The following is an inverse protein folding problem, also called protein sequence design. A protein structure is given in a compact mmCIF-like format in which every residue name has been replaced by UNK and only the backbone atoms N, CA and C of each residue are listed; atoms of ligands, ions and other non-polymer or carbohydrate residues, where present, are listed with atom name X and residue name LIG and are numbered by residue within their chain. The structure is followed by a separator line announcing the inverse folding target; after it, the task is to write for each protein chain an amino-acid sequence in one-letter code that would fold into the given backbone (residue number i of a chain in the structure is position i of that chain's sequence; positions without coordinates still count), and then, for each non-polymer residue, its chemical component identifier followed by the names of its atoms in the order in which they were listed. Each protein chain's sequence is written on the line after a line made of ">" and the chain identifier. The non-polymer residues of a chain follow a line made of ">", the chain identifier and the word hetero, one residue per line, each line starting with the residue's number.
data_IF_408544333920
#
_entry.id   IF_408544333920
#
_cell.length_a   1.000
_cell.length_b   1.000
_cell.length_c   1.000
_cell.angle_alpha   90.00
_cell.angle_beta   90.00
_cell.angle_gamma   90.00
#
_symmetry.space_group_name_H-M   'P 1'
#
loop_
_entity.id
_entity.type
_entity.pdbx_description
1 polymer ?
#
# COMPACT_ATOMS: atom_id res chain seq x y z
N UNK A 1 6.89 -13.21 14.27
CA UNK A 1 6.26 -11.64 13.78
C UNK A 1 6.50 -12.12 12.09
N UNK A 2 6.18 -10.99 11.27
CA UNK A 2 5.76 -11.18 10.06
C UNK A 2 6.78 -10.64 9.26
N UNK A 3 7.79 -10.96 8.69
CA UNK A 3 8.33 -10.44 7.26
C UNK A 3 7.59 -9.94 6.07
N UNK A 4 8.50 -9.14 5.27
CA UNK A 4 7.62 -8.39 4.36
C UNK A 4 8.57 -8.67 3.31
N UNK A 5 7.87 -9.26 2.10
CA UNK A 5 8.27 -9.48 0.68
C UNK A 5 8.19 -8.20 -0.42
N UNK A 6 8.66 -7.66 -0.94
CA UNK A 6 8.70 -6.62 -1.73
C UNK A 6 9.17 -6.54 -2.95
N UNK A 7 8.22 -6.67 -4.04
CA UNK A 7 8.45 -6.89 -5.30
C UNK A 7 7.70 -5.31 -5.59
N UNK A 8 8.89 -5.14 -7.31
CA UNK A 8 8.45 -4.02 -8.12
C UNK A 8 7.69 -4.54 -8.95
N UNK A 9 6.46 -3.23 -9.17
CA UNK A 9 5.28 -3.40 -10.34
C UNK A 9 5.51 -2.21 -11.49
N UNK A 10 6.15 -2.65 -12.58
CA UNK A 10 5.96 -1.55 -14.04
C UNK A 10 5.39 -2.64 -15.17
N UNK A 11 4.90 -1.05 -15.93
CA UNK A 11 4.42 -1.57 -17.53
C UNK A 11 5.81 -1.50 -18.12
N UNK A 12 6.55 -0.67 -18.20
CA UNK A 12 7.98 -0.54 -18.97
C UNK A 12 8.67 0.52 -18.20
N UNK A 13 10.45 -0.13 -18.44
CA UNK A 13 11.45 0.59 -17.96
C UNK A 13 12.27 1.31 -16.41
N UNK A 14 13.02 0.70 -15.74
CA UNK A 14 13.74 1.20 -14.75
C UNK A 14 12.84 2.67 -14.20
N UNK A 15 12.66 2.67 -13.36
CA UNK A 15 12.35 4.13 -12.25
C UNK A 15 13.18 4.22 -11.15
N UNK A 16 14.30 4.97 -11.13
CA UNK A 16 15.40 5.20 -10.52
C UNK A 16 15.21 4.98 -9.02
N UNK A 17 13.52 4.66 -8.51
CA UNK A 17 13.21 4.79 -7.38
C UNK A 17 13.54 3.71 -6.82
N UNK A 18 14.36 3.49 -5.78
CA UNK A 18 14.72 1.98 -5.08
C UNK A 18 13.56 1.83 -3.98
N UNK A 19 12.43 0.99 -4.47
CA UNK A 19 11.61 1.12 -4.00
C UNK A 19 11.80 0.71 -2.75
N UNK A 20 12.96 -0.18 -2.70
CA UNK A 20 13.31 -0.89 -1.77
C UNK A 20 13.13 -0.15 -0.46
N UNK A 21 14.48 0.93 -0.33
CA UNK A 21 14.67 1.93 0.33
C UNK A 21 13.50 3.26 1.10
N UNK A 22 12.59 3.12 -0.21
CA UNK A 22 11.13 3.42 0.27
C UNK A 22 10.18 2.85 1.72
N UNK A 23 10.52 1.07 1.63
CA UNK A 23 10.12 0.09 2.30
C UNK A 23 10.85 0.55 3.72
N UNK A 24 12.19 0.19 3.50
CA UNK A 24 13.01 0.27 4.75
C UNK A 24 12.56 1.70 5.47
N UNK A 25 12.49 3.10 4.48
CA UNK A 25 12.10 4.39 5.73
C UNK A 25 10.85 4.00 5.77
N UNK A 26 10.17 3.33 5.46
CA UNK A 26 8.60 3.45 6.14
C UNK A 26 8.50 2.38 7.22
N UNK A 27 9.44 1.26 7.21
CA UNK A 27 9.36 0.40 8.71
C UNK A 27 9.97 1.61 9.59
N UNK A 28 10.60 2.45 9.43
CA UNK A 28 10.94 2.76 10.43
C UNK A 28 9.58 3.89 11.63
N UNK A 29 8.68 3.64 10.81
CA UNK A 29 7.90 4.43 11.49
C UNK A 29 6.78 3.54 12.36
N UNK A 30 7.23 2.38 12.38
CA UNK A 30 6.52 1.23 13.17
C UNK A 30 7.59 0.45 14.46
N UNK A 31 7.03 0.11 15.61
CA UNK A 31 7.93 -0.29 16.44
C UNK A 31 9.02 -1.24 16.02
N UNK A 32 10.15 -1.01 16.46
CA UNK A 32 11.34 -2.27 16.06
C UNK A 32 10.63 -3.43 16.06
N UNK A 33 9.76 -4.02 16.55
CA UNK A 33 9.35 -5.12 16.79
C UNK A 33 8.49 -5.95 15.91
N UNK A 34 7.91 -5.04 15.17
CA UNK A 34 6.61 -5.21 14.34
C UNK A 34 7.08 -6.36 13.22
N UNK A 35 8.19 -5.88 12.23
CA UNK A 35 8.82 -6.30 11.17
C UNK A 35 10.01 -7.31 11.68
N UNK A 36 10.19 -8.33 11.01
CA UNK A 36 11.84 -8.78 11.33
C UNK A 36 12.10 -8.56 10.19
N UNK A 37 12.18 -8.19 8.88
CA UNK A 37 12.84 -7.99 7.72
C UNK A 37 11.79 -7.69 6.25
N UNK A 38 12.76 -6.92 5.46
CA UNK A 38 12.07 -6.93 4.24
C UNK A 38 13.10 -6.80 3.64
N UNK A 39 12.86 -8.22 2.59
CA UNK A 39 12.87 -9.01 1.65
C UNK A 39 12.69 -8.51 0.05
N UNK A 40 13.78 -7.55 -0.55
CA UNK A 40 13.18 -8.14 -2.45
C UNK A 40 13.24 -9.08 -2.74
N UNK A 41 11.94 -9.54 -3.74
CA UNK A 41 12.43 -10.67 -4.51
C UNK A 41 12.45 -10.43 -5.73
N UNK A 42 12.63 -8.88 -6.16
CA UNK A 42 12.56 -8.58 -8.12
C UNK A 42 11.29 -7.41 -8.36
N UNK A 43 11.16 -8.21 -9.91
CA UNK A 43 10.87 -6.82 -10.50
C UNK A 43 9.56 -7.85 -11.21
N UNK A 44 8.74 -7.38 -11.20
CA UNK A 44 7.24 -8.08 -12.40
C UNK A 44 6.85 -6.74 -13.01
N UNK A 45 7.10 -7.03 -14.73
CA UNK A 45 6.12 -6.36 -15.54
C UNK A 45 4.90 -6.93 -15.64
N UNK A 46 4.04 -6.18 -15.85
CA UNK A 46 2.31 -6.46 -15.61
C UNK A 46 1.66 -5.48 -17.20
N UNK A 47 1.07 -6.46 -18.40
CA UNK A 47 0.80 -5.41 -19.00
C UNK A 47 -0.87 -4.65 -18.44
N UNK A 48 -1.07 -3.26 -18.48
CA UNK A 48 -1.69 -2.28 -17.80
C UNK A 48 -3.00 -2.45 -18.63
N UNK A 49 -4.27 -2.24 -18.18
CA UNK A 49 -5.35 -2.90 -18.53
C UNK A 49 -6.23 -1.84 -19.33
N UNK A 50 -5.85 -0.44 -18.91
CA UNK A 50 -6.61 0.61 -19.83
C UNK A 50 -5.54 2.09 -19.75
N UNK A 51 -5.70 2.79 -20.28
CA UNK A 51 -4.98 4.12 -20.17
C UNK A 51 -5.51 5.11 -19.50
N UNK A 52 -5.53 6.16 -19.15
CA UNK A 52 -5.25 7.42 -18.21
C UNK A 52 -5.05 8.24 -18.77
N UNK A 53 -5.38 9.30 -18.75
CA UNK A 53 -5.03 10.75 -19.40
C UNK A 53 -4.59 11.91 -18.26
N UNK A 54 -3.78 12.64 -17.60
CA UNK A 54 -3.84 13.13 -16.95
C UNK A 54 -2.97 14.83 -17.59
N UNK A 55 -3.70 15.79 -17.45
CA UNK A 55 -3.62 17.03 -18.70
C UNK A 55 -3.25 16.50 -19.99
N UNK A 56 -1.32 16.29 -20.05
CA UNK A 56 -1.26 16.34 -22.15
C UNK A 56 -0.36 15.10 -22.15
N UNK A 57 -0.53 14.04 -20.90
CA UNK A 57 0.18 12.93 -20.65
C UNK A 57 -0.69 11.69 -20.77
N UNK A 58 0.00 10.24 -21.41
CA UNK A 58 -0.89 9.32 -21.09
C UNK A 58 -0.30 8.34 -20.33
N UNK A 59 -0.99 7.65 -19.43
CA UNK A 59 -0.01 6.44 -18.61
C UNK A 59 -0.80 5.31 -18.78
N UNK A 60 0.00 4.14 -19.15
CA UNK A 60 -1.18 3.05 -18.46
C UNK A 60 -0.88 2.49 -17.35
N UNK A 61 -2.56 1.78 -16.58
CA UNK A 61 -3.05 1.75 -15.81
C UNK A 61 -3.43 0.79 -15.30
N UNK A 62 -3.03 0.16 -13.90
CA UNK A 62 -3.47 -0.93 -13.44
C UNK A 62 -5.55 -1.22 -13.03
N UNK A 63 -6.06 -1.80 -13.32
CA UNK A 63 -7.74 -2.22 -12.69
C UNK A 63 -6.86 -2.49 -11.11
N UNK A 64 -7.07 -2.06 -10.01
CA UNK A 64 -7.07 -2.39 -8.55
C UNK A 64 -7.10 -3.74 -8.13
N UNK A 65 -8.44 -4.30 -8.45
CA UNK A 65 -8.76 -5.49 -8.24
C UNK A 65 -8.34 -6.79 -8.83
N UNK A 66 -8.16 -6.55 -10.24
CA UNK A 66 -6.93 -7.07 -10.87
C UNK A 66 -5.67 -7.27 -10.91
N UNK A 67 -4.71 -6.25 -10.65
CA UNK A 67 -3.66 -6.14 -10.26
C UNK A 67 -3.20 -6.95 -8.44
N UNK A 68 -4.44 -6.52 -7.88
CA UNK A 68 -4.35 -7.76 -6.05
C UNK A 68 -4.37 -9.07 -6.61
N UNK A 69 -5.55 -9.38 -7.64
CA UNK A 69 -5.28 -10.80 -8.10
C UNK A 69 -4.13 -11.26 -8.70
N UNK A 70 -3.68 -11.00 -9.38
CA UNK A 70 -2.17 -10.89 -10.42
C UNK A 70 -0.92 -11.11 -8.78
N UNK A 71 -1.28 -10.58 -8.01
CA UNK A 71 -0.14 -10.49 -6.80
C UNK A 71 -0.55 -11.63 -5.94
N UNK A 72 -1.57 -12.03 -5.38
CA UNK A 72 -2.01 -13.22 -4.82
C UNK A 72 -1.27 -14.71 -5.64
N UNK A 73 -1.24 -14.52 -6.78
CA UNK A 73 -1.21 -16.15 -7.59
C UNK A 73 0.17 -15.78 -7.75
N UNK A 74 1.03 -14.80 -7.68
CA UNK A 74 2.73 -14.80 -7.44
C UNK A 74 3.07 -15.11 -5.86
N UNK A 75 2.31 -14.26 -5.30
CA UNK A 75 2.78 -15.50 -3.89
C UNK A 75 2.44 -16.59 -3.42
N UNK A 76 1.18 -17.03 -3.88
CA UNK A 76 0.94 -18.48 -3.98
C UNK A 76 1.61 -19.32 -4.64
N UNK A 77 2.09 -18.90 -5.78
CA UNK A 77 3.11 -19.69 -6.71
C UNK A 77 4.48 -19.90 -6.07
N UNK A 78 4.82 -18.77 -5.61
CA UNK A 78 6.21 -18.44 -4.93
C UNK A 78 6.24 -19.39 -3.25
N UNK A 79 4.77 -20.00 -2.72
CA UNK A 79 4.55 -20.43 -1.55
C UNK A 79 5.23 -18.63 -0.27
N UNK A 80 5.27 -17.49 -0.63
CA UNK A 80 5.46 -17.16 0.25
C UNK A 80 4.81 -16.85 1.92
N UNK A 81 4.79 -16.86 2.90
CA UNK A 81 4.32 -17.24 3.85
C UNK A 81 4.01 -15.70 4.49
N UNK A 82 5.48 -15.22 3.99
CA UNK A 82 5.43 -13.22 4.38
C UNK A 82 4.06 -12.36 3.76
N UNK A 83 4.02 -11.45 3.98
CA UNK A 83 3.41 -10.39 3.54
C UNK A 83 3.89 -10.48 1.88
N UNK A 84 3.35 -9.99 0.96
CA UNK A 84 3.85 -9.92 -0.64
C UNK A 84 3.40 -8.30 -0.34
N UNK A 85 4.07 -7.49 -0.81
CA UNK A 85 4.13 -6.53 -0.93
C UNK A 85 4.21 -5.76 -2.00
N UNK A 86 3.56 -5.17 -2.98
CA UNK A 86 3.74 -4.88 -4.65
C UNK A 86 3.96 -3.40 -4.28
N UNK A 87 4.85 -2.93 -5.10
CA UNK A 87 5.46 -1.26 -4.96
C UNK A 87 5.24 -0.68 -6.70
N UNK A 88 4.70 -0.11 -6.64
CA UNK A 88 4.50 0.53 -9.00
C UNK A 88 4.39 1.87 -8.61
N UNK A 89 4.77 2.82 -10.21
CA UNK A 89 4.97 3.87 -10.53
C UNK A 89 3.61 4.03 -10.77
N UNK A 90 3.01 3.50 -11.36
CA UNK A 90 2.00 3.50 -12.41
C UNK A 90 0.64 3.71 -11.68
N UNK A 91 -0.30 4.52 -12.34
CA UNK A 91 -1.45 4.92 -11.46
C UNK A 91 -2.64 3.28 -11.52
N UNK A 92 -2.60 3.17 -10.30
CA UNK A 92 -3.63 1.99 -10.18
C UNK A 92 -5.06 2.82 -9.85
N UNK A 93 -6.43 2.07 -10.03
CA UNK A 93 -7.64 2.74 -10.02
C UNK A 93 -8.67 1.92 -9.50
N UNK A 94 -9.65 2.18 -8.95
CA UNK A 94 -10.97 1.34 -9.04
C UNK A 94 -12.22 1.90 -9.59
N UNK A 95 -12.34 0.83 -9.89
CA UNK A 95 -14.22 1.24 -10.39
C UNK A 95 -14.81 1.14 -9.54
N UNK A 96 -15.99 1.60 -9.66
CA UNK A 96 -17.34 1.78 -8.61
C UNK A 96 -18.26 1.88 -9.60
N UNK A 97 -19.60 0.97 -9.60
CA UNK A 97 -20.72 1.17 -9.95
C UNK A 97 -21.97 1.66 -8.70
N UNK A 98 -22.28 2.87 -9.33
CA UNK A 98 -23.60 2.59 -8.50
C UNK A 98 -24.66 3.60 -8.76
N UNK A 99 -26.14 3.31 -8.34
CA UNK A 99 -27.52 3.43 -9.32
C UNK A 99 -28.03 4.79 -7.39
N UNK A 100 -27.96 5.50 -8.78
CA UNK A 100 -28.38 7.12 -8.33
C UNK A 100 -30.20 7.19 -8.24
N UNK A 101 -30.88 6.33 -7.94
CA UNK A 101 -32.30 6.30 -7.97
C UNK A 101 -33.07 6.30 -9.44
N UNK A 102 -32.20 6.68 -10.44
CA UNK A 102 -32.43 6.85 -11.95
C UNK A 102 -31.93 6.55 -12.96
N UNK A 103 -30.10 6.43 -12.76
CA UNK A 103 -29.49 5.76 -13.79
C UNK A 103 -28.22 4.78 -12.98
N UNK A 104 -28.03 4.17 -13.78
CA UNK A 104 -26.35 3.30 -13.05
C UNK A 104 -25.37 4.07 -14.06
N UNK A 105 -24.11 4.48 -12.72
CA UNK A 105 -23.40 5.11 -12.77
C UNK A 105 -21.87 4.88 -12.64
N UNK A 106 -21.02 4.82 -13.25
CA UNK A 106 -19.54 4.66 -13.14
C UNK A 106 -18.63 5.60 -12.51
N UNK A 107 -17.67 5.41 -11.66
CA UNK A 107 -16.98 6.28 -11.21
C UNK A 107 -15.84 5.48 -11.11
N UNK A 108 -14.83 6.30 -11.52
CA UNK A 108 -12.68 5.86 -11.46
C UNK A 108 -12.67 6.37 -10.47
N UNK A 109 -11.35 5.82 -9.39
CA UNK A 109 -10.57 6.97 -8.12
C UNK A 109 -9.45 6.42 -8.36
N UNK A 110 -8.01 7.06 -8.46
CA UNK A 110 -7.09 6.56 -8.15
C UNK A 110 -6.87 6.05 -6.88
N UNK A 111 -6.08 5.06 -6.05
CA UNK A 111 -6.01 3.88 -5.43
C UNK A 111 -4.28 4.28 -4.94
N UNK A 112 -3.42 4.84 -4.16
CA UNK A 112 -2.56 4.91 -3.60
C UNK A 112 -2.20 3.85 -2.91
N UNK A 113 -2.91 3.14 -2.18
CA UNK A 113 -2.39 1.96 -1.55
C UNK A 113 -4.03 0.98 -1.05
N UNK A 114 -3.46 -0.56 -0.90
CA UNK A 114 -4.29 -1.35 -0.40
C UNK A 114 -3.45 -2.45 0.47
N UNK A 115 -3.62 -2.95 1.18
CA UNK A 115 -2.31 -3.91 1.55
C UNK A 115 -3.66 -4.42 2.66
N UNK A 116 -3.80 -5.89 2.58
CA UNK A 116 -4.32 -6.56 3.30
C UNK A 116 -3.28 -7.74 4.23
N UNK A 117 -4.06 -8.36 4.81
CA UNK A 117 -3.08 -9.68 5.49
C UNK A 117 -1.69 -10.30 5.04
N UNK A 118 -2.39 -10.71 3.63
CA UNK A 118 -0.87 -11.90 2.66
C UNK A 118 -0.89 -10.99 1.24
N UNK A 119 -1.31 -10.30 1.16
CA UNK A 119 -0.36 -9.03 -0.25
C UNK A 119 -0.92 -7.69 0.08
N UNK A 120 -0.33 -6.85 -0.79
CA UNK A 120 -0.62 -5.37 -0.97
C UNK A 120 -0.04 -4.82 -1.97
N UNK A 121 -0.74 -3.48 -2.45
CA UNK A 121 -0.03 -2.67 -3.68
C UNK A 121 -0.06 -1.08 -2.84
N UNK A 122 1.02 -0.50 -3.19
CA UNK A 122 1.52 0.82 -3.63
C UNK A 122 1.65 1.15 -4.22
N UNK A 123 0.84 2.29 -4.93
CA UNK A 123 1.34 3.48 -5.98
C UNK A 123 1.45 4.39 -5.54
N UNK A 124 2.92 4.41 -6.44
CA UNK A 124 3.56 6.20 -6.03
C UNK A 124 3.22 6.81 -7.00
N UNK A 125 2.30 7.14 -8.01
CA UNK A 125 1.29 7.62 -9.28
C UNK A 125 1.47 9.06 -8.32
N UNK A 126 2.20 9.93 -9.08
CA UNK A 126 1.89 11.37 -8.59
C UNK A 126 2.27 11.88 -7.22
N UNK A 127 2.79 10.61 -6.70
CA UNK A 127 3.55 11.17 -4.92
C UNK A 127 4.51 11.55 -4.79
N UNK A 128 5.02 12.85 -4.18
CA UNK A 128 5.79 13.31 -3.88
C UNK A 128 6.89 12.55 -3.60
N UNK A 129 8.63 12.64 -3.46
CA UNK A 129 9.23 12.11 -3.20
C UNK A 129 9.25 11.71 -1.51
N UNK A 130 8.87 13.26 -0.54
CA UNK A 130 9.03 13.03 0.70
C UNK A 130 7.81 11.94 1.29
N UNK A 131 6.55 11.88 0.50
CA UNK A 131 5.56 11.33 1.03
C UNK A 131 5.24 9.99 0.58
N UNK A 132 6.26 9.37 0.14
CA UNK A 132 6.02 7.80 -0.67
C UNK A 132 6.33 7.14 0.58
N UNK A 133 7.86 7.05 1.82
CA UNK A 133 7.41 6.38 2.38
C UNK A 133 6.37 6.65 3.81
N UNK A 134 5.60 7.35 4.13
CA UNK A 134 4.49 7.94 4.27
C UNK A 134 3.66 6.79 4.08
N UNK A 135 2.86 6.85 2.73
CA UNK A 135 2.04 5.96 2.22
C UNK A 135 2.12 4.68 1.97
N UNK A 136 3.60 4.45 2.48
CA UNK A 136 3.80 2.83 2.10
C UNK A 136 3.69 2.04 3.87
N UNK A 137 3.73 3.69 4.70
CA UNK A 137 3.83 2.90 6.42
C UNK A 137 2.00 2.97 6.63
N UNK A 138 1.30 3.37 5.70
CA UNK A 138 -0.18 4.03 5.76
C UNK A 138 -0.70 2.67 5.19
N UNK A 139 -0.45 2.23 4.23
CA UNK A 139 -0.45 0.87 3.73
C UNK A 139 -0.50 -0.22 4.65
N UNK A 140 0.69 -0.12 5.65
CA UNK A 140 1.18 -1.19 5.90
C UNK A 140 0.73 -0.96 7.34
N UNK A 141 0.21 -0.12 7.62
CA UNK A 141 -0.86 0.45 9.01
C UNK A 141 -2.23 -0.58 8.63
N UNK A 142 -2.78 -0.53 7.88
CA UNK A 142 -4.16 -1.53 7.24
C UNK A 142 -3.40 -2.84 7.15
N UNK A 143 -2.60 -3.28 7.19
CA UNK A 143 -2.09 -4.87 7.22
C UNK A 143 -1.89 -5.03 8.69
N UNK A 144 -1.65 -3.89 9.47
CA UNK A 144 -1.97 -4.28 11.54
C UNK A 144 -3.24 -3.78 11.30
N UNK A 145 -4.27 -4.06 10.83
CA UNK A 145 -5.51 -3.43 11.12
C UNK A 145 -5.70 -1.93 12.16
N UNK A 146 -4.64 -1.16 11.56
CA UNK A 146 -5.29 0.11 11.79
C UNK A 146 -6.16 0.71 10.72
N UNK A 147 -7.16 1.74 11.27
CA UNK A 147 -8.22 2.41 10.66
C UNK A 147 -7.65 3.92 10.76
N UNK A 148 -8.40 4.55 9.60
CA UNK A 148 -8.52 5.71 9.10
C UNK A 148 -8.68 6.77 10.20
N UNK A 149 -7.77 7.74 10.42
CA UNK A 149 -8.16 8.80 11.00
C UNK A 149 -9.10 9.82 10.37
N UNK A 150 -10.47 10.47 10.84
CA UNK A 150 -10.77 11.28 9.95
C UNK A 150 -10.50 12.71 9.74
N UNK A 151 -9.56 12.84 10.75
CA UNK A 151 -8.88 14.21 11.20
C UNK A 151 -7.27 14.04 10.96
N UNK A 152 -6.33 14.90 10.51
CA UNK A 152 -5.26 15.09 9.94
C UNK A 152 -4.34 14.96 11.38
N UNK A 153 -4.46 13.63 12.38
CA UNK A 153 -4.22 13.07 13.59
C UNK A 153 -2.70 12.68 13.24
N UNK A 154 -2.37 11.26 12.52
CA UNK A 154 -1.39 10.65 12.07
C UNK A 154 -1.28 10.24 10.99
N UNK A 155 -0.35 9.47 10.40
CA UNK A 155 0.12 8.44 9.25
C UNK A 155 -1.58 7.83 8.81
N UNK A 156 -2.61 7.27 9.79
CA UNK A 156 -3.70 7.01 8.96
C UNK A 156 -5.12 8.02 8.99
N UNK A 157 -4.23 9.23 8.41
CA UNK A 157 -5.36 10.54 8.09
C UNK A 157 -5.84 9.98 6.56
N UNK A 158 -7.27 9.83 6.38
CA UNK A 158 -7.81 9.36 5.05
C UNK A 158 -7.47 9.91 3.94
N UNK A 159 -7.04 11.61 3.71
CA UNK A 159 -6.37 12.31 3.38
C UNK A 159 -5.01 12.63 3.47
N UNK A 160 -4.01 11.88 3.99
CA UNK A 160 -2.77 11.85 3.83
C UNK A 160 -1.88 12.62 2.58
N UNK A 161 -2.30 12.00 1.84
CA UNK A 161 -1.80 13.00 0.70
C UNK A 161 -1.62 14.30 0.27
N UNK A 162 -3.14 15.00 0.62
CA UNK A 162 -3.83 16.27 0.14
C UNK A 162 -3.23 16.99 1.75
N UNK A 163 -2.73 16.49 2.60
CA UNK A 163 -2.64 17.29 4.03
C UNK A 163 -1.20 17.76 4.19
N UNK A 164 -1.00 19.26 4.25
CA UNK A 164 0.71 19.47 4.29
C UNK A 164 1.42 19.28 5.33
N UNK A 165 0.16 18.86 6.93
CA UNK A 165 0.47 18.84 8.37
C UNK A 165 -0.41 17.84 8.78
N UNK A 166 0.21 16.99 9.81
CA UNK A 166 -0.40 16.11 10.25
C UNK A 166 -0.14 16.44 12.00
N UNK A 167 -0.53 16.40 12.63
CA UNK A 167 -1.12 16.55 14.50
C UNK A 167 0.72 15.64 14.76
N UNK A 168 1.04 14.64 14.16
CA UNK A 168 2.21 13.73 14.91
C UNK A 168 3.35 13.29 13.36
N UNK A 169 4.33 13.12 13.30
CA UNK A 169 4.83 12.89 12.36
C UNK A 169 5.15 11.42 11.98
N UNK A 170 4.46 10.49 12.39
CA UNK A 170 4.34 8.97 12.40
C UNK A 170 2.66 8.41 12.88
N UNK A 171 2.83 7.72 13.77
CA UNK A 171 1.44 6.95 14.36
C UNK A 171 1.72 7.41 15.77
N UNK A 172 0.02 8.04 15.76
CA UNK A 172 -0.05 8.28 17.49
C UNK A 172 -0.23 7.35 18.39
N UNK A 173 0.03 8.02 19.96
CA UNK A 173 -0.57 6.78 20.97
C UNK A 173 -1.35 5.77 20.51
N UNK A 174 -2.37 6.12 19.89
CA UNK A 174 -3.36 4.94 20.03
C UNK A 174 -3.41 3.73 19.09
N UNK A 175 -3.01 3.98 17.47
CA UNK A 175 -2.38 3.59 16.50
C UNK A 175 -0.76 2.70 17.25
N UNK A 176 -0.02 3.11 18.12
CA UNK A 176 1.15 2.52 18.19
C UNK A 176 1.01 1.45 19.74
N UNK A 177 -0.29 1.58 20.42
CA UNK A 177 -0.63 1.01 21.39
C UNK A 177 -1.48 -0.27 20.89
N UNK A 178 -1.87 -0.33 19.18
CA UNK A 178 -2.79 -1.32 18.82
C UNK A 178 -1.67 -2.24 18.32
N UNK A 179 -0.60 -1.83 17.62
CA UNK A 179 0.56 -1.66 16.83
C UNK A 179 1.24 -3.09 17.84
N UNK A 180 1.71 -2.51 18.97
CA UNK A 180 1.71 -3.29 20.61
C UNK A 180 1.03 -4.59 20.43
N UNK A 181 -0.66 -4.26 20.67
CA UNK A 181 -1.34 -5.53 21.02
C UNK A 181 -1.34 -6.47 20.46
N UNK A 182 -0.91 -6.11 18.82
CA UNK A 182 -1.55 -7.36 17.73
C UNK A 182 -0.12 -8.26 18.32
N UNK A 183 0.76 -8.27 19.21
CA UNK A 183 1.69 -9.36 19.61
C UNK A 183 1.24 -9.83 20.92
N UNK A 184 0.41 -9.20 21.95
CA UNK A 184 0.25 -10.07 23.32
C UNK A 184 -1.14 -11.72 22.59
N UNK A 185 -1.64 -11.20 21.75
CA UNK A 185 -2.81 -12.38 21.42
C UNK A 185 -1.61 -13.47 20.89
N UNK A 186 -0.21 -13.40 19.40
CA UNK A 186 0.23 -13.82 19.13
C UNK A 186 0.97 -14.65 20.03
N UNK A 187 1.61 -14.15 21.65
CA UNK A 187 2.52 -14.93 22.28
C UNK A 187 1.72 -15.91 23.62
N UNK A 188 0.12 -15.83 23.27
CA UNK A 188 -0.68 -16.27 23.79
C UNK A 188 -1.24 -17.78 23.26
N UNK A 189 -0.32 -19.05 22.61
CA UNK A 189 -0.56 -20.19 22.31
C UNK A 189 -0.13 -20.73 23.07
N UNK A 190 -0.86 -21.65 24.17
CA UNK A 190 -0.09 -22.68 24.83
C UNK A 190 -0.35 -24.16 23.94
N UNK A 191 0.47 -24.77 23.60
CA UNK A 191 0.44 -26.00 23.64
C UNK A 191 2.10 -26.55 24.20
#
# INVERSE_FOLDING_TARGET
>A
MQSISVLTISGEQENDKDMVKIVEVARGYFPTQTWEGIGYIGKLSFEHDFKVVTGRESYGAFLFQKLISKIRRVRDSKKLESLLLGITADPMVAMYHFFDRTNFKRAFYLVHDYVDEKVGVVSLFQVNKGSSSRLVAHGLGHNRGLRHHVEPIDLMYSELLSSSTLQVDGFCEVCLRKLAKDKTDACNCPQ
#
